data_IF_300704306119
#
_entry.id   IF_300704306119
#
_cell.length_a   1.000
_cell.length_b   1.000
_cell.length_c   1.000
_cell.angle_alpha   90.00
_cell.angle_beta   90.00
_cell.angle_gamma   90.00
#
_symmetry.space_group_name_H-M   'P 1'
#
loop_
_entity.id
_entity.type
_entity.pdbx_description
1 polymer ?
#
# COMPACT_ATOMS: atom_id res chain seq x y z
N UNK A 1 42.09 13.13 2.22
CA UNK A 1 40.51 11.90 2.68
C UNK A 1 40.48 10.94 1.43
N UNK A 2 41.56 10.50 1.07
CA UNK A 2 41.12 10.23 -0.51
C UNK A 2 42.39 8.31 -0.23
N UNK A 3 43.09 8.49 1.31
CA UNK A 3 44.31 6.88 1.16
C UNK A 3 43.45 6.01 1.77
N UNK A 4 41.90 5.84 2.11
CA UNK A 4 41.45 5.03 2.99
C UNK A 4 40.23 3.34 2.39
N UNK A 5 40.19 4.43 0.22
CA UNK A 5 39.37 3.58 -0.13
C UNK A 5 40.19 2.60 -1.45
N UNK A 6 41.51 2.20 -0.75
CA UNK A 6 42.34 1.19 -1.52
C UNK A 6 42.65 -0.13 -1.40
N UNK A 7 42.67 0.26 0.56
CA UNK A 7 42.96 -1.27 1.34
C UNK A 7 41.95 -2.27 1.52
N UNK A 8 40.47 -1.82 1.10
CA UNK A 8 39.41 -2.91 0.96
C UNK A 8 39.49 -3.37 -0.05
N UNK A 9 40.08 -3.17 -0.77
CA UNK A 9 39.95 -4.29 -2.43
C UNK A 9 40.71 -5.11 -2.66
N UNK A 10 42.10 -5.33 -1.96
CA UNK A 10 43.20 -6.20 -1.85
C UNK A 10 42.68 -7.77 -1.47
N UNK A 11 41.68 -7.71 -0.01
CA UNK A 11 41.71 -8.30 1.11
C UNK A 11 40.32 -9.74 -0.17
N UNK A 12 39.38 -9.14 -0.91
CA UNK A 12 38.34 -9.95 -1.73
C UNK A 12 39.34 -10.98 -2.55
N UNK A 13 40.68 -10.48 -3.00
CA UNK A 13 40.93 -11.10 -4.44
C UNK A 13 41.96 -12.16 -4.10
N UNK A 14 42.41 -12.38 -3.12
CA UNK A 14 43.14 -13.46 -2.40
C UNK A 14 42.58 -14.68 -2.05
N UNK A 15 41.75 -14.27 -1.46
CA UNK A 15 40.73 -15.79 -0.78
C UNK A 15 40.06 -16.55 -1.92
N UNK A 16 39.69 -16.30 -3.13
CA UNK A 16 39.41 -16.75 -4.54
C UNK A 16 40.09 -17.99 -4.83
N UNK A 17 41.45 -17.00 -5.29
CA UNK A 17 42.47 -17.98 -6.13
C UNK A 17 43.37 -19.20 -5.54
N UNK A 18 43.19 -19.10 -4.20
CA UNK A 18 43.89 -20.13 -2.98
C UNK A 18 42.48 -21.14 -3.42
N UNK A 19 41.54 -20.99 -3.22
CA UNK A 19 40.46 -21.83 -3.34
C UNK A 19 40.06 -22.55 -4.67
N UNK A 20 40.77 -22.29 -5.54
CA UNK A 20 40.32 -23.08 -7.27
C UNK A 20 41.91 -23.62 -6.70
N UNK A 21 43.11 -23.35 -6.64
CA UNK A 21 44.03 -24.32 -6.40
C UNK A 21 44.12 -25.42 -5.77
N UNK A 22 43.22 -25.40 -4.50
CA UNK A 22 43.24 -26.21 -3.44
C UNK A 22 42.35 -27.45 -4.22
N UNK A 23 41.23 -26.61 -5.09
CA UNK A 23 40.22 -27.92 -5.52
C UNK A 23 40.78 -28.55 -7.16
N UNK A 24 42.23 -28.26 -7.38
CA UNK A 24 42.61 -28.69 -8.76
C UNK A 24 44.15 -29.62 -8.42
N UNK A 25 44.25 -29.75 -6.50
CA UNK A 25 45.59 -30.66 -6.56
C UNK A 25 44.78 -31.76 -5.88
N UNK A 26 43.42 -31.60 -6.05
CA UNK A 26 43.26 -33.32 -5.35
C UNK A 26 41.87 -34.25 -6.42
N UNK A 27 43.47 -35.15 -7.16
CA UNK A 27 43.09 -35.43 -8.38
C UNK A 27 43.75 -36.84 -7.76
N UNK A 28 42.53 -37.68 -7.02
CA UNK A 28 42.72 -39.09 -6.32
C UNK A 28 41.15 -39.02 -5.91
N UNK A 29 39.91 -38.71 -5.81
CA UNK A 29 38.96 -39.19 -5.51
C UNK A 29 38.33 -40.34 -6.41
N UNK A 30 38.10 -41.99 -5.72
CA UNK A 30 38.17 -43.22 -6.45
C UNK A 30 36.43 -42.62 -6.95
N UNK A 31 36.74 -43.59 -8.04
CA UNK A 31 35.19 -42.89 -8.88
C UNK A 31 33.83 -43.93 -8.07
N UNK A 32 34.16 -44.40 -6.79
CA UNK A 32 33.27 -44.82 -5.82
C UNK A 32 32.72 -44.40 -5.41
N UNK A 33 33.03 -42.87 -4.84
CA UNK A 33 32.43 -42.51 -3.85
C UNK A 33 31.59 -41.34 -4.50
N UNK A 34 31.70 -40.95 -5.65
CA UNK A 34 30.50 -40.22 -6.45
C UNK A 34 29.44 -40.71 -6.79
N UNK A 35 29.22 -42.01 -6.62
CA UNK A 35 27.94 -42.58 -6.48
C UNK A 35 27.27 -43.06 -5.22
N UNK A 36 28.08 -42.73 -4.33
CA UNK A 36 27.18 -43.07 -2.72
C UNK A 36 26.59 -41.47 -2.70
N UNK A 37 27.53 -40.61 -2.81
CA UNK A 37 27.02 -38.91 -3.08
C UNK A 37 25.66 -38.60 -3.73
N UNK A 38 25.70 -39.28 -4.62
CA UNK A 38 24.34 -39.32 -5.82
C UNK A 38 23.21 -39.71 -5.49
N UNK A 39 23.32 -41.02 -4.58
CA UNK A 39 22.24 -41.57 -3.52
C UNK A 39 21.92 -41.03 -2.63
N UNK A 40 22.42 -40.70 -1.41
CA UNK A 40 22.33 -39.47 -0.74
C UNK A 40 21.91 -38.40 -0.80
N UNK A 41 22.12 -37.43 -1.87
CA UNK A 41 21.56 -36.69 -2.77
C UNK A 41 20.26 -35.85 -2.81
N UNK A 42 19.89 -37.51 -3.47
CA UNK A 42 18.44 -37.59 -4.09
C UNK A 42 17.59 -37.76 -3.17
N UNK A 43 17.89 -37.38 -2.21
CA UNK A 43 16.89 -37.60 -0.59
C UNK A 43 16.72 -36.28 0.04
N UNK A 44 17.62 -35.42 -0.42
CA UNK A 44 17.45 -34.24 0.19
C UNK A 44 16.85 -33.33 -0.76
N UNK A 45 14.95 -33.76 -0.69
CA UNK A 45 14.48 -32.72 -1.16
C UNK A 45 14.81 -31.55 -0.36
N UNK A 46 15.37 -30.05 -1.07
CA UNK A 46 15.68 -29.04 -0.88
C UNK A 46 13.80 -28.64 -0.57
N UNK A 47 13.41 -28.75 0.88
CA UNK A 47 12.30 -28.27 1.21
C UNK A 47 13.01 -26.64 1.49
N UNK A 48 12.58 -26.17 0.47
CA UNK A 48 12.82 -24.56 0.61
C UNK A 48 11.88 -24.00 1.86
N UNK A 49 12.46 -23.54 2.95
CA UNK A 49 12.30 -23.07 3.67
C UNK A 49 10.78 -22.13 3.35
N UNK A 50 9.48 -22.86 3.56
CA UNK A 50 8.52 -21.54 3.32
C UNK A 50 8.59 -20.39 3.95
N UNK A 51 8.76 -19.21 3.23
CA UNK A 51 8.94 -17.80 3.65
C UNK A 51 7.52 -17.71 4.00
N UNK A 52 8.17 -17.25 5.77
CA UNK A 52 6.53 -17.28 6.32
C UNK A 52 5.78 -16.16 5.38
N UNK A 53 4.75 -16.44 5.54
CA UNK A 53 3.80 -16.15 4.50
C UNK A 53 3.64 -15.09 5.29
N UNK A 54 4.29 -13.42 4.68
CA UNK A 54 3.64 -11.97 5.30
C UNK A 54 2.09 -11.96 5.17
N UNK A 55 1.71 -12.46 6.20
CA UNK A 55 -0.11 -12.58 5.93
C UNK A 55 -0.70 -11.19 5.38
N UNK A 56 -0.91 -11.67 4.14
CA UNK A 56 -1.30 -10.85 3.00
C UNK A 56 -2.62 -9.81 3.46
N UNK A 57 -2.53 -8.57 3.51
CA UNK A 57 -3.63 -7.79 4.06
C UNK A 57 -5.33 -7.98 3.57
N UNK A 58 -5.88 -9.03 4.58
CA UNK A 58 -7.39 -9.51 3.96
C UNK A 58 -7.74 -8.54 4.18
N UNK A 59 -8.60 -8.03 2.84
CA UNK A 59 -9.96 -7.54 2.53
C UNK A 59 -10.70 -8.33 3.29
N UNK A 60 -11.73 -7.59 3.47
CA UNK A 60 -13.16 -7.60 4.46
C UNK A 60 -14.01 -8.37 3.74
N UNK A 61 -14.64 -9.19 3.64
CA UNK A 61 -15.81 -9.78 2.60
C UNK A 61 -16.57 -8.86 2.33
N UNK A 62 -17.61 -9.13 1.13
CA UNK A 62 -18.44 -7.91 1.28
C UNK A 62 -19.39 -7.73 2.19
N UNK A 63 -20.15 -9.19 2.74
CA UNK A 63 -21.46 -9.14 3.23
C UNK A 63 -21.06 -8.34 5.04
N UNK A 64 -19.36 -8.66 5.01
CA UNK A 64 -18.84 -7.62 6.41
C UNK A 64 -18.85 -5.88 5.86
N UNK A 65 -18.88 -5.64 5.16
CA UNK A 65 -18.49 -4.30 4.75
C UNK A 65 -19.32 -3.56 5.49
N UNK A 66 -19.20 -2.28 5.61
CA UNK A 66 -20.16 -1.47 6.10
C UNK A 66 -19.81 -0.05 5.32
N UNK A 67 -20.76 0.89 5.22
CA UNK A 67 -20.71 1.87 4.27
C UNK A 67 -19.86 3.21 5.32
N UNK A 68 -18.99 3.48 4.42
CA UNK A 68 -18.04 4.71 4.65
C UNK A 68 -19.02 5.62 4.68
N UNK A 69 -19.09 6.34 5.72
CA UNK A 69 -19.60 7.68 6.44
C UNK A 69 -19.58 8.86 5.26
N UNK A 70 -20.52 9.48 4.86
CA UNK A 70 -20.00 10.39 3.85
C UNK A 70 -19.72 11.72 4.71
N UNK A 71 -18.75 12.35 4.08
CA UNK A 71 -18.43 14.19 4.46
C UNK A 71 -18.78 15.12 3.32
N UNK A 72 -18.57 16.36 3.95
CA UNK A 72 -18.63 17.37 3.04
C UNK A 72 -17.58 18.34 3.27
N UNK A 73 -15.99 17.92 2.83
CA UNK A 73 -14.96 18.60 2.83
C UNK A 73 -14.91 20.07 1.57
N UNK A 74 -13.66 21.08 1.82
CA UNK A 74 -13.29 21.74 1.28
C UNK A 74 -11.86 21.47 0.71
N UNK A 75 -12.08 21.38 -0.46
CA UNK A 75 -10.44 21.45 -1.41
C UNK A 75 -9.74 22.57 -1.10
N UNK A 76 -8.65 22.32 -1.68
CA UNK A 76 -7.18 23.78 -1.84
C UNK A 76 -7.68 24.93 -2.57
N UNK A 77 -9.15 24.74 -3.92
CA UNK A 77 -9.57 25.47 -4.67
C UNK A 77 -10.90 25.98 -3.76
N UNK A 78 -11.35 25.66 -2.37
CA UNK A 78 -12.18 25.92 -2.12
C UNK A 78 -13.95 25.40 -2.29
N UNK A 79 -13.36 24.22 -3.25
CA UNK A 79 -14.77 23.61 -3.67
C UNK A 79 -15.23 22.56 -2.69
N UNK A 80 -16.96 22.54 -2.51
CA UNK A 80 -17.38 21.34 -2.04
C UNK A 80 -16.83 19.86 -2.68
N UNK A 81 -16.32 19.11 -1.69
CA UNK A 81 -16.12 17.30 -1.98
C UNK A 81 -16.71 16.76 -1.23
N UNK A 82 -17.41 15.58 -1.56
CA UNK A 82 -18.06 14.73 -0.95
C UNK A 82 -17.60 13.35 -1.51
N UNK A 83 -17.81 12.83 -0.34
CA UNK A 83 -16.76 10.93 -0.67
C UNK A 83 -18.02 10.46 -1.31
N UNK A 84 -19.79 11.05 -1.38
CA UNK A 84 -20.56 10.23 -2.59
C UNK A 84 -20.22 10.78 -3.98
N UNK A 85 -19.29 11.50 -4.20
CA UNK A 85 -19.21 11.97 -5.73
C UNK A 85 -17.90 10.75 -6.32
N UNK A 86 -17.35 10.45 -5.47
CA UNK A 86 -16.80 9.10 -5.66
C UNK A 86 -17.25 7.56 -5.86
N UNK A 87 -18.69 7.39 -5.89
CA UNK A 87 -19.25 6.38 -6.21
C UNK A 87 -18.54 5.91 -7.39
N UNK A 88 -18.77 4.24 -7.79
CA UNK A 88 -18.31 4.17 -8.90
C UNK A 88 -16.87 3.72 -8.76
N UNK A 89 -16.04 4.48 -7.61
CA UNK A 89 -14.86 4.66 -7.84
C UNK A 89 -14.30 3.68 -6.36
N UNK A 90 -13.00 2.98 -6.75
CA UNK A 90 -12.13 2.65 -5.52
C UNK A 90 -11.20 4.00 -5.07
N UNK A 91 -11.48 4.00 -3.92
CA UNK A 91 -11.13 5.34 -3.29
C UNK A 91 -10.20 4.95 -2.50
N UNK A 92 -9.21 5.12 -1.96
CA UNK A 92 -7.95 5.30 -0.87
C UNK A 92 -8.46 6.77 0.14
N UNK A 93 -8.90 6.93 1.01
CA UNK A 93 -9.18 7.76 2.25
C UNK A 93 -7.80 7.74 3.13
N UNK A 94 -6.92 8.62 2.81
CA UNK A 94 -6.15 8.66 4.32
C UNK A 94 -6.11 10.16 4.69
N UNK A 95 -6.00 9.58 6.30
CA UNK A 95 -6.15 10.80 7.41
C UNK A 95 -4.46 11.22 7.94
N UNK A 96 -4.41 11.88 7.44
CA UNK A 96 -2.71 12.40 8.04
C UNK A 96 -2.71 14.06 8.24
N UNK A 97 -1.46 14.34 8.27
CA UNK A 97 -1.42 15.21 8.96
C UNK A 97 0.43 15.82 9.25
N UNK A 98 1.08 17.12 8.55
CA UNK A 98 2.08 17.42 8.32
C UNK A 98 3.50 17.35 9.23
N UNK A 99 2.75 17.14 10.23
CA UNK A 99 3.88 16.92 11.20
C UNK A 99 3.54 15.39 11.78
N UNK A 100 2.90 14.65 10.56
CA UNK A 100 3.00 13.21 11.18
C UNK A 100 4.49 12.84 10.32
N UNK A 101 5.53 12.18 11.01
CA UNK A 101 6.72 11.74 10.06
C UNK A 101 6.06 10.02 9.03
N UNK A 102 5.41 9.30 9.80
CA UNK A 102 5.05 8.32 8.85
C UNK A 102 4.51 8.89 8.22
N UNK A 103 3.46 9.59 8.01
CA UNK A 103 2.56 10.13 6.70
C UNK A 103 3.14 10.49 5.74
N UNK A 104 4.73 11.56 5.87
CA UNK A 104 4.98 11.63 4.81
C UNK A 104 6.41 10.34 4.05
N UNK A 105 6.17 9.08 4.19
CA UNK A 105 6.39 8.32 3.84
C UNK A 105 5.26 7.48 3.05
N UNK A 106 4.16 7.65 3.67
CA UNK A 106 3.23 7.46 2.72
C UNK A 106 2.64 7.98 0.90
N UNK A 107 3.10 8.91 1.57
CA UNK A 107 2.51 10.16 0.46
C UNK A 107 3.20 9.79 -0.85
N UNK A 108 4.26 9.74 -1.12
CA UNK A 108 4.73 9.40 -2.48
C UNK A 108 4.21 7.89 -3.20
N UNK A 109 3.87 7.04 -2.21
CA UNK A 109 3.33 6.03 -2.51
C UNK A 109 1.48 6.15 -3.05
N UNK A 110 0.98 7.01 -2.59
CA UNK A 110 -0.36 7.08 -2.65
C UNK A 110 -0.37 8.19 -3.74
N UNK A 111 0.58 8.70 -4.11
CA UNK A 111 0.89 9.74 -5.64
C UNK A 111 1.01 8.71 -6.59
N UNK A 112 1.99 7.70 -6.47
CA UNK A 112 1.96 6.56 -7.38
C UNK A 112 1.18 5.72 -7.43
N UNK A 113 0.33 5.32 -6.85
CA UNK A 113 -0.64 4.83 -7.14
C UNK A 113 -1.98 5.39 -8.28
N UNK A 114 -2.28 6.63 -7.25
CA UNK A 114 -3.19 8.11 -7.82
C UNK A 114 -2.92 7.61 -9.89
N UNK A 115 -0.92 8.24 -9.49
CA UNK A 115 -1.17 8.41 -11.22
C UNK A 115 -1.20 6.90 -12.27
N UNK A 116 -0.63 5.65 -11.48
CA UNK A 116 -0.92 4.34 -12.12
C UNK A 116 -2.54 4.21 -12.18
N UNK A 117 -3.13 4.10 -11.26
CA UNK A 117 -4.85 3.54 -11.30
C UNK A 117 -5.74 4.79 -11.75
N UNK A 118 -5.73 5.77 -11.76
CA UNK A 118 -6.72 6.66 -11.44
C UNK A 118 -7.90 5.83 -12.68
N UNK A 119 -6.82 6.28 -13.98
CA UNK A 119 -7.83 5.94 -15.55
C UNK A 119 -8.27 4.27 -15.36
N UNK A 120 -8.31 3.75 -14.20
CA UNK A 120 -9.01 2.40 -13.66
C UNK A 120 -10.14 2.94 -12.84
N UNK A 121 -10.68 3.73 -12.38
CA UNK A 121 -11.09 4.17 -11.58
C UNK A 121 -11.16 4.39 -9.94
N UNK A 122 -9.99 4.39 -9.87
CA UNK A 122 -9.39 4.47 -8.55
C UNK A 122 -8.95 6.34 -8.44
N UNK A 123 -9.05 6.87 -7.23
CA UNK A 123 -8.80 7.56 -6.19
C UNK A 123 -8.14 7.86 -5.03
N UNK A 124 -7.47 8.63 -4.78
CA UNK A 124 -6.78 8.87 -3.32
C UNK A 124 -7.24 10.35 -2.72
N UNK A 125 -7.67 10.61 -1.87
CA UNK A 125 -8.79 11.62 -0.99
C UNK A 125 -7.90 11.64 0.59
N UNK A 126 -6.50 12.55 0.71
CA UNK A 126 -6.34 13.21 1.48
C UNK A 126 -6.56 13.96 2.77
N UNK A 127 -7.27 13.71 3.21
CA UNK A 127 -7.80 14.25 4.71
C UNK A 127 -6.51 14.80 6.09
N UNK A 128 -6.28 16.11 5.90
CA UNK A 128 -5.69 16.70 6.47
C UNK A 128 -6.18 16.95 8.11
N UNK A 129 -5.86 16.50 8.65
CA UNK A 129 -6.06 16.68 10.76
C UNK A 129 -5.16 17.77 11.46
N UNK A 130 -4.31 18.97 10.39
CA UNK A 130 -3.83 19.87 10.91
C UNK A 130 -4.44 20.95 11.48
N UNK A 131 -4.53 21.45 12.81
CA UNK A 131 -5.50 22.52 13.38
C UNK A 131 -5.32 23.78 12.47
N UNK A 132 -4.05 24.02 11.92
CA UNK A 132 -3.75 25.49 11.40
C UNK A 132 -4.43 25.43 9.94
N UNK A 133 -4.72 24.42 9.33
CA UNK A 133 -5.22 23.98 8.18
C UNK A 133 -4.63 24.18 6.76
N UNK A 134 -5.43 25.10 6.14
CA UNK A 134 -4.83 25.43 4.72
C UNK A 134 -3.63 26.05 4.78
N UNK A 135 -2.89 26.98 5.63
CA UNK A 135 -2.22 28.26 6.22
C UNK A 135 -0.85 26.66 5.85
N UNK A 136 -0.54 25.59 6.72
CA UNK A 136 0.29 24.82 6.87
C UNK A 136 0.27 23.65 5.68
N UNK A 137 -1.08 23.22 5.70
CA UNK A 137 -1.12 22.50 4.30
C UNK A 137 -1.05 22.53 2.79
N UNK A 138 -1.31 23.65 2.16
CA UNK A 138 -1.25 24.37 0.72
C UNK A 138 0.58 24.19 0.62
N UNK A 139 1.36 25.30 1.24
CA UNK A 139 2.76 24.74 1.04
C UNK A 139 3.35 23.69 1.29
N UNK A 140 2.82 22.82 2.01
CA UNK A 140 3.24 21.17 2.59
C UNK A 140 3.00 19.99 0.65
N UNK A 141 2.03 20.43 0.38
CA UNK A 141 1.63 19.72 -0.88
C UNK A 141 2.12 20.35 -1.93
N UNK A 142 2.28 21.42 -2.25
CA UNK A 142 2.88 22.00 -3.03
C UNK A 142 4.73 21.65 -2.90
N UNK A 143 5.23 21.86 -2.10
CA UNK A 143 6.46 21.41 -1.69
C UNK A 143 6.40 19.84 -2.08
N UNK A 144 6.02 19.01 -1.93
CA UNK A 144 6.11 17.40 -2.28
C UNK A 144 5.43 17.34 -3.69
N UNK A 145 4.96 18.05 -3.89
CA UNK A 145 4.23 17.75 -5.61
C UNK A 145 2.96 17.10 -5.60
N UNK A 146 1.92 16.77 -4.26
CA UNK A 146 0.99 16.26 -4.44
C UNK A 146 0.20 16.19 -5.40
N UNK A 147 0.10 15.07 -6.03
CA UNK A 147 -0.75 14.93 -7.16
C UNK A 147 -2.48 14.62 -7.14
N UNK A 148 -2.71 14.05 -6.01
CA UNK A 148 -4.37 13.57 -5.21
C UNK A 148 -5.01 15.03 -4.72
N UNK A 149 -6.15 14.64 -4.53
CA UNK A 149 -7.11 15.55 -4.17
C UNK A 149 -6.87 15.55 -1.82
N UNK A 150 -6.42 16.94 -1.91
CA UNK A 150 -6.18 17.20 -0.25
C UNK A 150 -7.33 17.96 -0.09
N UNK A 151 -7.89 17.68 1.44
CA UNK A 151 -9.06 17.95 2.32
C UNK A 151 -8.61 18.54 3.37
N UNK A 152 -8.97 19.46 3.95
CA UNK A 152 -9.00 19.69 5.54
C UNK A 152 -10.24 19.08 6.11
N UNK A 153 -9.86 18.13 7.04
CA UNK A 153 -11.06 17.47 8.15
C UNK A 153 -11.35 18.26 9.38
N UNK A 154 -12.17 18.30 9.94
CA UNK A 154 -12.90 18.24 10.89
C UNK A 154 -13.04 17.04 12.14
N UNK A 155 -13.31 17.63 13.63
CA UNK A 155 -13.29 17.02 14.77
C UNK A 155 -14.54 16.06 14.20
N UNK A 156 -15.28 16.44 13.73
CA UNK A 156 -16.70 16.03 13.47
C UNK A 156 -16.35 14.66 12.60
N UNK A 157 -15.54 14.72 11.22
CA UNK A 157 -15.45 14.06 10.02
C UNK A 157 -14.43 13.21 10.72
N UNK A 158 -13.48 12.94 11.66
CA UNK A 158 -12.91 12.34 12.62
C UNK A 158 -13.56 11.18 13.30
N UNK A 159 -14.72 11.61 13.87
CA UNK A 159 -15.72 10.95 14.67
C UNK A 159 -16.88 10.24 13.94
N UNK A 160 -17.12 10.33 12.78
CA UNK A 160 -17.88 9.76 11.87
C UNK A 160 -16.99 8.32 11.29
N UNK A 161 -15.50 8.67 11.18
CA UNK A 161 -15.11 7.41 10.76
C UNK A 161 -14.42 6.30 12.16
N UNK A 162 -15.22 6.88 13.52
CA UNK A 162 -14.77 6.05 14.60
C UNK A 162 -13.85 6.71 15.67
N UNK A 163 -13.51 8.13 15.60
CA UNK A 163 -12.15 8.68 16.10
C UNK A 163 -11.16 7.90 15.28
N UNK A 164 -10.46 9.05 14.84
CA UNK A 164 -8.81 9.18 14.62
C UNK A 164 -7.96 9.39 15.12
N UNK A 165 -7.41 8.55 15.78
CA UNK A 165 -6.71 8.24 17.56
C UNK A 165 -5.09 8.35 17.42
N UNK A 166 -4.85 8.09 15.62
CA UNK A 166 -3.19 7.50 15.10
C UNK A 166 -3.40 8.31 13.95
N UNK A 167 -2.47 8.63 13.42
CA UNK A 167 -2.55 9.10 12.12
C UNK A 167 -0.72 8.42 12.13
N UNK A 168 -0.77 8.12 10.72
CA UNK A 168 -1.77 7.82 9.37
C UNK A 168 -3.09 6.64 9.63
N UNK A 169 -4.14 7.29 9.50
CA UNK A 169 -5.18 6.32 9.24
C UNK A 169 -5.42 6.01 8.03
N UNK A 170 -5.60 5.01 7.26
CA UNK A 170 -6.51 4.67 5.92
C UNK A 170 -7.44 4.12 6.07
N UNK A 171 -8.57 3.92 4.87
CA UNK A 171 -9.35 2.88 4.71
C UNK A 171 -9.81 3.26 2.88
N UNK A 172 -9.43 1.62 2.45
CA UNK A 172 -10.12 1.40 1.63
C UNK A 172 -11.57 1.30 1.08
N UNK A 173 -12.05 1.66 0.05
CA UNK A 173 -13.49 1.70 0.20
C UNK A 173 -13.66 1.93 -1.38
N UNK A 174 -14.84 0.48 -1.41
CA UNK A 174 -14.97 -0.22 -2.75
C UNK A 174 -15.67 0.89 -3.62
N UNK A 175 -16.15 0.78 -4.79
CA UNK A 175 -17.23 0.94 -5.57
C UNK A 175 -18.29 1.36 -5.34
N UNK A 176 -19.00 0.94 -4.22
CA UNK A 176 -20.08 0.68 -3.54
C UNK A 176 -20.23 1.87 -2.59
N UNK A 177 -18.87 2.12 -2.22
CA UNK A 177 -18.54 2.56 -0.76
C UNK A 177 -19.15 2.43 0.21
N UNK A 178 -18.18 1.46 0.19
CA UNK A 178 -18.14 0.13 1.82
C UNK A 178 -16.47 0.21 2.43
N UNK A 179 -16.85 0.30 3.04
CA UNK A 179 -14.80 0.23 3.80
C UNK A 179 -14.67 -1.12 3.55
N UNK A 180 -13.64 -1.24 2.62
CA UNK A 180 -13.25 -3.01 2.58
C UNK A 180 -11.99 -2.82 3.27
N UNK A 181 -11.54 -2.25 3.67
CA UNK A 181 -9.95 -2.69 4.39
C UNK A 181 -9.58 -1.28 5.29
N UNK A 182 -8.83 -1.44 6.48
CA UNK A 182 -8.34 -0.41 7.42
C UNK A 182 -6.87 -0.22 8.20
N UNK A 183 -6.14 0.17 7.90
CA UNK A 183 -5.01 -0.05 8.30
C UNK A 183 -4.77 1.24 9.35
N UNK A 184 -4.23 1.21 10.29
CA UNK A 184 -3.72 2.42 11.49
C UNK A 184 -2.15 2.06 11.25
N UNK A 185 -1.54 3.35 11.47
CA UNK A 185 -0.23 3.98 11.72
C UNK A 185 0.41 3.59 10.16
N UNK A 186 1.78 3.21 10.22
CA UNK A 186 2.33 3.28 8.83
C UNK A 186 2.15 1.76 8.14
N UNK A 187 1.77 1.67 7.35
CA UNK A 187 1.68 0.42 6.18
C UNK A 187 2.60 0.09 5.75
N UNK A 188 2.38 -1.06 4.69
CA UNK A 188 3.34 -1.65 4.10
C UNK A 188 2.34 -1.18 2.59
N UNK A 189 3.30 -0.63 1.34
CA UNK A 189 3.16 0.10 0.11
C UNK A 189 2.38 -1.46 -0.12
N UNK A 190 2.77 -2.88 -0.55
CA UNK A 190 2.32 -3.90 -1.09
C UNK A 190 0.64 -4.36 -0.57
N UNK A 191 0.84 -4.09 0.93
CA UNK A 191 -0.27 -4.61 0.68
C UNK A 191 -1.74 -3.17 0.39
N UNK A 192 -1.56 -2.29 0.47
CA UNK A 192 -2.20 -1.27 -0.48
C UNK A 192 -2.12 -1.56 -1.66
N UNK A 193 -1.42 -1.74 -2.76
CA UNK A 193 -1.39 -1.74 -3.77
C UNK A 193 -2.60 -3.31 -4.09
N UNK A 194 -2.31 -4.58 -3.27
CA UNK A 194 -2.79 -5.89 -3.62
C UNK A 194 -4.17 -5.59 -3.30
N UNK A 195 -4.56 -4.37 -1.95
CA UNK A 195 -5.95 -4.37 -1.57
C UNK A 195 -6.65 -3.77 -2.76
N UNK A 196 -5.98 -2.75 -3.58
CA UNK A 196 -6.11 -1.86 -4.35
C UNK A 196 -6.95 -3.12 -5.66
N UNK A 197 -5.57 -3.42 -6.16
CA UNK A 197 -5.93 -4.10 -7.25
C UNK A 197 -6.82 -5.05 -7.33
N UNK A 198 -6.77 -6.06 -6.01
CA UNK A 198 -8.27 -6.93 -5.98
C UNK A 198 -9.35 -6.20 -5.83
N UNK A 199 -10.09 -4.79 -5.39
CA UNK A 199 -10.91 -3.89 -5.78
C UNK A 199 -11.14 -3.53 -6.97
N UNK A 200 -10.32 -3.85 -8.09
CA UNK A 200 -10.51 -2.72 -9.16
C UNK A 200 -10.47 -3.77 -10.29
N UNK A 201 -10.15 -5.10 -9.75
CA UNK A 201 -10.96 -6.30 -10.45
C UNK A 201 -12.35 -6.13 -10.22
N UNK A 202 -13.31 -5.57 -9.44
CA UNK A 202 -14.49 -6.20 -9.34
C UNK A 202 -14.97 -5.20 -10.81
N UNK A 203 -15.78 -5.35 -11.75
CA UNK A 203 -16.02 -4.14 -12.43
C UNK A 203 -17.63 -3.49 -12.17
N UNK A 204 -17.19 -2.37 -12.93
CA UNK A 204 -17.91 -0.80 -12.20
C UNK A 204 -19.28 -1.27 -12.56
N UNK A 205 -19.70 -2.44 -13.41
CA UNK A 205 -21.32 -2.28 -14.13
C UNK A 205 -21.53 -3.37 -13.21
N UNK A 206 -21.30 -3.96 -12.32
CA UNK A 206 -21.65 -4.80 -10.92
C UNK A 206 -22.52 -4.45 -10.25
N UNK A 207 -22.00 -3.12 -9.93
CA UNK A 207 -22.48 -1.92 -8.99
C UNK A 207 -23.92 -1.21 -9.63
N UNK A 208 -23.96 -0.95 -10.56
CA UNK A 208 -25.20 -0.38 -11.29
C UNK A 208 -26.01 -1.26 -11.16
N UNK A 209 -26.22 -1.99 -10.99
CA UNK A 209 -26.97 -3.25 -11.52
C UNK A 209 -27.97 -2.79 -9.69
N UNK A 210 -27.46 -2.94 -8.79
CA UNK A 210 -27.74 -2.52 -7.44
C UNK A 210 -29.08 -1.52 -6.97
N UNK A 211 -29.15 -1.34 -8.09
CA UNK A 211 -29.49 0.49 -8.09
C UNK A 211 -31.51 0.17 -7.68
N UNK A 212 -31.51 0.30 -6.26
CA UNK A 212 -32.79 0.49 -5.49
C UNK A 212 -34.13 0.84 -6.20
N UNK A 213 -34.98 -0.14 -6.63
CA UNK A 213 -36.38 0.25 -7.48
C UNK A 213 -36.45 1.80 -6.47
N UNK A 214 -36.48 3.08 -7.19
CA UNK A 214 -37.89 3.73 -6.56
C UNK A 214 -39.12 3.50 -6.02
N UNK A 215 -39.14 3.36 -4.76
CA UNK A 215 -40.76 3.25 -4.39
C UNK A 215 -41.40 4.34 -4.85
N UNK A 216 -42.55 3.81 -5.94
CA UNK A 216 -43.40 4.92 -6.02
C UNK A 216 -44.02 5.08 -4.70
N UNK A 217 -44.23 6.36 -4.60
CA UNK A 217 -45.31 6.52 -3.03
C UNK A 217 -46.48 6.48 -4.26
N UNK A 218 -47.49 5.67 -4.21
CA UNK A 218 -48.90 5.76 -4.72
C UNK A 218 -49.46 6.68 -4.41
N UNK A 219 -50.17 8.19 -4.86
CA UNK A 219 -51.20 8.99 -4.03
C UNK A 219 -52.19 8.31 -3.81
N UNK A 220 -52.72 8.43 -2.97
CA UNK A 220 -54.51 8.58 -2.68
C UNK A 220 -54.79 9.55 -1.83
#
# INVERSE_FOLDING_TARGET
>A
MVRRFREARNIIDIGIVDIIEEVRASRSIPLGLFAVALMIGGFFQFRSPSEPSVKAATLKPDKDRRNAPDFALKDADGRTVRLSDYRGKVVLLDFWATWCDPCRYEIPWFMDMERKQKDRGFAVLGVSMDDDGWEVVKPFIAQLGVNYRILVGTDETAQLYGGIDALPTTFLIDREGKIAFVHVGLGNRRDFEDVVEQLLQVPAAAVAGAAVPARIVGAE
#
